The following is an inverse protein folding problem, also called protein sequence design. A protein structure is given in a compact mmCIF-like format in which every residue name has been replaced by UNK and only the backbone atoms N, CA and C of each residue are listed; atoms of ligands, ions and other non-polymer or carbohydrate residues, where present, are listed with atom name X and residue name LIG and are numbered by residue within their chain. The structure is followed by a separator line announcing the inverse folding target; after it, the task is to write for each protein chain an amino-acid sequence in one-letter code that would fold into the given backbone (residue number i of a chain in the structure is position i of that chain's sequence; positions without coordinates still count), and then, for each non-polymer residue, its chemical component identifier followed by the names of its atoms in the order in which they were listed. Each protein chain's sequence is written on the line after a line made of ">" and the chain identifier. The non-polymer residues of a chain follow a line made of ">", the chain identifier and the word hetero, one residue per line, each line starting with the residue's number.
data_IF_794426193732
#
_entry.id   IF_794426193732
#
_cell.length_a   1.000
_cell.length_b   1.000
_cell.length_c   1.000
_cell.angle_alpha   90.00
_cell.angle_beta   90.00
_cell.angle_gamma   90.00
#
_symmetry.space_group_name_H-M   'P 1'
#
loop_
_entity.id
_entity.type
_entity.pdbx_description
1 polymer ?
#
# COMPACT_ATOMS: atom_id res chain seq x y z
N UNK A 1 12.95 -18.76 -17.59
CA UNK A 1 12.09 -18.06 -17.41
C UNK A 1 11.91 -16.94 -17.50
N UNK A 2 10.89 -15.68 -17.70
CA UNK A 2 11.02 -14.39 -17.59
C UNK A 2 10.40 -13.71 -16.24
N UNK A 3 11.35 -12.91 -16.06
CA UNK A 3 10.84 -12.44 -14.32
C UNK A 3 10.02 -11.02 -15.06
N UNK A 4 9.14 -10.96 -14.17
CA UNK A 4 7.91 -9.44 -14.28
C UNK A 4 8.62 -8.79 -12.98
N UNK A 5 8.62 -7.53 -12.67
CA UNK A 5 8.51 -6.60 -11.40
C UNK A 5 7.96 -5.31 -11.80
N UNK A 6 7.67 -5.02 -10.53
CA UNK A 6 6.43 -3.85 -11.20
C UNK A 6 6.97 -2.73 -10.26
N UNK A 7 8.03 -1.97 -9.96
CA UNK A 7 8.89 -1.24 -8.93
C UNK A 7 7.24 0.24 -9.14
N UNK A 8 7.66 0.82 -7.81
CA UNK A 8 6.27 1.64 -7.03
C UNK A 8 6.97 2.55 -6.52
N UNK A 9 6.57 3.59 -6.51
CA UNK A 9 7.05 4.77 -5.59
C UNK A 9 5.91 5.64 -5.50
N UNK A 10 5.82 5.88 -4.44
CA UNK A 10 4.87 7.02 -3.76
C UNK A 10 5.69 8.45 -3.53
N UNK A 11 5.29 9.42 -4.86
CA UNK A 11 5.69 10.16 -4.67
C UNK A 11 5.55 12.06 -3.66
N UNK A 12 4.74 11.28 -2.69
CA UNK A 12 4.91 12.37 -1.76
C UNK A 12 5.75 11.62 -0.48
N UNK A 13 6.50 12.47 0.07
CA UNK A 13 6.74 12.26 1.55
C UNK A 13 5.81 12.30 2.50
N UNK A 14 5.68 11.59 3.31
CA UNK A 14 4.34 11.50 4.12
C UNK A 14 4.64 11.30 5.69
N UNK A 15 4.11 12.52 6.50
CA UNK A 15 4.73 12.92 7.34
C UNK A 15 4.10 11.99 8.69
N UNK A 16 5.11 11.54 9.55
CA UNK A 16 4.98 11.25 11.14
C UNK A 16 3.30 11.72 11.86
N UNK A 17 2.60 12.11 11.61
CA UNK A 17 1.87 13.27 11.83
C UNK A 17 0.98 12.41 11.24
N UNK A 18 1.09 12.49 10.27
CA UNK A 18 -0.36 12.39 9.21
C UNK A 18 -0.38 10.56 9.32
N UNK A 19 0.29 9.49 9.67
CA UNK A 19 0.11 8.25 10.04
C UNK A 19 -0.15 7.97 11.25
N UNK A 20 -1.25 6.85 11.38
CA UNK A 20 -0.86 6.28 13.34
C UNK A 20 0.21 5.08 12.85
N UNK A 21 0.72 4.59 13.95
CA UNK A 21 1.64 3.86 14.22
C UNK A 21 1.58 2.18 13.57
N UNK A 22 0.15 1.66 13.20
CA UNK A 22 -0.03 0.81 12.60
C UNK A 22 -0.23 0.75 10.86
N UNK A 23 -0.44 2.50 10.22
CA UNK A 23 -0.16 2.23 9.24
C UNK A 23 1.35 2.26 9.09
N UNK A 24 1.87 3.52 9.25
CA UNK A 24 3.63 3.11 8.93
C UNK A 24 4.04 1.26 9.63
N UNK A 25 3.56 0.92 10.59
CA UNK A 25 4.23 -1.07 10.94
C UNK A 25 3.74 -1.09 9.26
N UNK A 26 2.40 -0.93 8.69
CA UNK A 26 2.04 -1.61 7.37
C UNK A 26 2.55 -1.11 6.12
N UNK A 27 3.03 0.17 5.70
CA UNK A 27 3.52 0.64 5.05
C UNK A 27 4.92 0.01 4.82
N UNK A 28 5.92 0.41 5.90
CA UNK A 28 6.54 0.11 6.22
C UNK A 28 7.70 -1.51 5.52
N UNK A 29 6.28 -2.65 5.95
CA UNK A 29 6.20 -4.32 5.23
C UNK A 29 5.76 -4.24 3.90
N UNK A 30 5.04 -3.25 3.40
CA UNK A 30 4.43 -3.47 2.08
C UNK A 30 5.49 -2.73 0.79
N UNK A 31 5.93 -1.42 1.46
CA UNK A 31 7.21 -0.77 0.77
C UNK A 31 8.44 -0.75 1.51
N UNK A 32 9.84 -0.41 0.74
CA UNK A 32 11.15 0.00 0.99
C UNK A 32 10.35 1.48 1.81
N UNK A 33 10.90 1.68 3.07
CA UNK A 33 10.94 2.66 3.87
C UNK A 33 11.48 3.98 3.98
N UNK A 34 11.88 4.73 3.64
CA UNK A 34 12.91 5.83 4.31
C UNK A 34 13.03 7.37 5.09
N UNK A 35 13.96 7.33 5.50
CA UNK A 35 13.31 8.57 6.43
C UNK A 35 13.36 9.98 5.53
N UNK A 36 12.63 10.65 5.24
CA UNK A 36 13.19 11.78 4.54
C UNK A 36 11.89 13.19 5.55
N UNK A 37 13.66 13.52 5.93
CA UNK A 37 12.89 15.04 7.45
C UNK A 37 12.46 14.33 8.36
N UNK A 38 10.94 14.88 8.54
CA UNK A 38 9.94 14.83 9.73
C UNK A 38 8.78 13.70 9.25
N UNK A 39 9.29 12.78 7.96
CA UNK A 39 8.15 12.01 7.49
C UNK A 39 9.03 10.37 7.09
N UNK A 40 8.15 9.90 5.91
CA UNK A 40 9.10 8.95 5.50
C UNK A 40 8.44 8.84 3.95
N UNK A 41 9.55 8.58 2.99
CA UNK A 41 9.52 7.76 1.80
C UNK A 41 9.39 6.67 1.32
N UNK A 42 8.56 5.96 0.73
CA UNK A 42 7.97 4.46 0.28
C UNK A 42 8.21 4.40 -1.07
N UNK A 43 9.03 3.38 -1.40
CA UNK A 43 8.79 2.75 -2.37
C UNK A 43 9.15 0.96 -2.73
N UNK A 44 9.07 0.77 -3.75
CA UNK A 44 9.15 -0.81 -3.87
C UNK A 44 9.83 -1.06 -5.14
N UNK A 45 11.21 -1.77 -5.22
CA UNK A 45 11.89 -1.92 -6.19
C UNK A 45 11.42 -3.44 -7.24
N UNK A 46 10.75 -3.96 -6.43
CA UNK A 46 9.64 -5.30 -7.06
C UNK A 46 8.08 -5.44 -7.15
N UNK A 47 7.69 -4.51 -6.63
CA UNK A 47 6.22 -4.47 -6.09
C UNK A 47 5.61 -4.33 -4.73
N UNK A 48 4.93 -3.71 -4.39
CA UNK A 48 4.23 -3.66 -3.21
C UNK A 48 3.94 -5.18 -2.80
N UNK A 49 4.42 -5.39 -1.15
CA UNK A 49 3.87 -6.81 -0.95
C UNK A 49 2.62 -6.74 -0.62
N UNK A 50 1.74 -7.81 -0.82
CA UNK A 50 0.68 -7.88 -0.06
C UNK A 50 0.65 -9.12 0.73
N UNK A 51 1.86 -9.36 1.19
CA UNK A 51 1.60 -10.77 2.26
C UNK A 51 2.69 -10.69 2.82
N UNK A 52 2.12 -9.99 4.24
CA UNK A 52 3.21 -9.83 5.50
C UNK A 52 3.38 -10.65 6.93
N UNK A 53 4.20 -10.72 6.83
CA UNK A 53 4.58 -11.09 8.10
C UNK A 53 5.33 -10.72 9.35
N UNK A 54 4.33 -10.66 10.15
CA UNK A 54 4.70 -9.05 11.29
C UNK A 54 4.49 -10.10 12.54
N UNK A 55 5.92 -9.65 13.54
CA UNK A 55 5.65 -10.16 14.97
C UNK A 55 4.43 -9.05 15.52
N UNK A 56 3.29 -10.62 15.97
CA UNK A 56 2.65 -10.78 16.84
C UNK A 56 2.41 -9.24 18.03
N UNK A 57 3.22 -9.11 18.85
CA UNK A 57 3.20 -7.88 20.13
C UNK A 57 3.63 -6.87 19.39
N UNK A 58 4.25 -6.42 18.15
CA UNK A 58 4.34 -4.84 17.48
C UNK A 58 3.36 -4.91 17.06
N UNK A 59 2.94 -5.73 16.09
CA UNK A 59 1.03 -5.44 15.68
C UNK A 59 0.19 -5.47 16.59
N UNK A 60 0.16 -6.01 17.68
CA UNK A 60 -0.78 -5.65 19.10
C UNK A 60 -0.48 -4.24 19.66
N UNK A 61 0.67 -4.16 19.96
CA UNK A 61 1.32 -2.44 20.37
C UNK A 61 1.06 -1.41 19.59
N UNK A 62 1.18 -1.54 18.09
CA UNK A 62 0.93 -0.89 17.13
C UNK A 62 -0.68 -0.45 16.93
N UNK A 63 -1.56 -1.41 16.97
CA UNK A 63 -2.98 -1.78 16.96
C UNK A 63 -3.50 -0.65 18.20
N UNK A 64 -2.91 -0.75 19.41
CA UNK A 64 -2.95 0.13 20.99
C UNK A 64 -2.72 1.25 20.05
N UNK A 65 -2.01 1.23 20.23
CA UNK A 65 -1.41 3.32 19.42
C UNK A 65 -1.96 3.80 18.56
N UNK A 66 -3.13 2.80 18.05
CA UNK A 66 -3.49 3.35 16.71
C UNK A 66 -4.73 3.39 16.90
N UNK A 67 -5.98 3.29 18.40
CA UNK A 67 -7.37 3.16 18.60
C UNK A 67 -7.75 4.89 18.36
N UNK A 68 -7.44 5.94 18.10
CA UNK A 68 -8.30 6.87 18.22
C UNK A 68 -8.91 6.94 16.39
N UNK A 69 -7.61 6.04 15.22
CA UNK A 69 -8.18 6.20 14.25
C UNK A 69 -8.94 4.84 14.03
N UNK A 70 -10.48 5.19 14.62
CA UNK A 70 -11.92 3.65 14.74
C UNK A 70 -11.45 3.50 13.04
N UNK A 71 -11.89 4.12 12.22
CA UNK A 71 -12.23 4.43 10.94
C UNK A 71 -10.98 3.44 9.79
N UNK A 72 -9.65 3.47 10.51
CA UNK A 72 -8.89 2.79 9.42
C UNK A 72 -8.52 1.93 8.76
N UNK A 73 -8.85 1.81 7.79
CA UNK A 73 -8.81 0.31 7.11
C UNK A 73 -7.57 -0.84 7.87
N UNK A 74 -6.36 -0.04 7.90
CA UNK A 74 -5.68 -1.12 9.12
C UNK A 74 -6.10 -1.54 9.98
N UNK A 75 -6.46 -0.16 11.06
CA UNK A 75 -6.99 -1.00 11.99
C UNK A 75 -8.42 -2.21 11.82
N UNK A 76 -9.38 -1.72 11.42
CA UNK A 76 -10.32 -2.94 10.83
C UNK A 76 -9.95 -4.23 10.29
N UNK A 77 -8.90 -4.15 9.41
CA UNK A 77 -8.36 -5.32 9.40
C UNK A 77 -7.60 -6.18 10.01
N UNK A 78 -7.03 -5.47 11.02
CA UNK A 78 -5.79 -6.30 12.43
C UNK A 78 -6.76 -6.71 13.30
N UNK A 79 -7.63 -5.88 13.74
CA UNK A 79 -9.31 -6.49 14.39
C UNK A 79 -9.90 -7.78 13.80
N UNK A 80 -9.64 -8.24 12.45
CA UNK A 80 -10.18 -8.95 12.40
C UNK A 80 -9.41 -10.52 11.77
N UNK A 81 -8.16 -10.47 11.61
CA UNK A 81 -7.57 -10.95 12.19
C UNK A 81 -6.38 -11.41 12.77
N UNK A 82 -6.52 -11.05 14.27
CA UNK A 82 -6.33 -10.85 15.15
C UNK A 82 -6.43 -12.58 16.00
N UNK A 83 -5.80 -13.66 16.47
CA UNK A 83 -6.54 -14.26 16.87
C UNK A 83 -6.99 -14.30 18.35
N UNK A 84 -8.25 -14.97 18.52
CA UNK A 84 -8.96 -14.76 20.00
C UNK A 84 -8.01 -15.23 21.60
N UNK A 85 -7.96 -14.14 22.19
CA UNK A 85 -7.63 -13.82 23.35
C UNK A 85 -7.53 -15.32 24.25
N UNK A 86 -8.92 -15.58 23.92
CA UNK A 86 -9.60 -17.12 24.54
C UNK A 86 -8.60 -18.50 23.91
N UNK A 87 -8.22 -17.92 23.02
CA UNK A 87 -7.70 -19.26 22.06
C UNK A 87 -6.77 -20.58 22.65
N UNK A 88 -7.75 -21.86 22.62
CA UNK A 88 -6.68 -22.76 23.18
C UNK A 88 -4.88 -23.10 22.43
N UNK A 89 -4.63 -22.83 23.17
CA UNK A 89 -2.84 -23.54 22.56
C UNK A 89 -2.00 -22.28 22.58
N UNK A 90 -1.03 -22.50 22.17
CA UNK A 90 0.41 -21.62 22.08
C UNK A 90 0.38 -20.71 20.96
N UNK A 91 -0.13 -19.05 21.32
CA UNK A 91 -0.20 -18.00 19.99
C UNK A 91 1.27 -18.10 18.74
N UNK A 92 0.64 -17.83 17.86
CA UNK A 92 1.80 -17.85 16.84
C UNK A 92 2.79 -16.21 17.22
N UNK A 93 3.73 -16.56 16.89
CA UNK A 93 4.83 -15.19 17.16
C UNK A 93 4.83 -14.28 16.34
N UNK A 94 4.36 -14.68 15.22
CA UNK A 94 4.48 -13.77 14.08
C UNK A 94 3.43 -14.00 13.40
N UNK A 95 2.18 -13.02 12.43
CA UNK A 95 1.15 -13.56 12.11
C UNK A 95 1.22 -12.95 10.24
N UNK A 96 0.62 -13.80 9.68
CA UNK A 96 0.90 -13.77 7.89
C UNK A 96 -0.27 -13.27 7.77
N UNK A 97 -0.29 -12.43 7.46
CA UNK A 97 -1.64 -11.19 6.69
C UNK A 97 -1.44 -11.05 5.42
N UNK A 98 -2.58 -11.45 4.53
CA UNK A 98 -2.62 -11.36 3.29
C UNK A 98 -3.52 -10.31 2.84
N UNK A 99 -2.99 -9.25 2.20
CA UNK A 99 -3.51 -7.91 2.17
C UNK A 99 -4.26 -7.85 0.43
N UNK A 100 -4.34 -9.06 -0.26
CA UNK A 100 -4.90 -9.19 -1.59
C UNK A 100 -6.68 -8.64 -1.38
N UNK A 101 -7.52 -8.66 -0.44
CA UNK A 101 -8.59 -8.61 -0.40
C UNK A 101 -8.30 -7.15 -0.02
N UNK A 102 -7.61 -6.13 0.64
CA UNK A 102 -7.15 -5.08 1.28
C UNK A 102 -6.18 -3.99 0.45
N UNK A 103 -6.25 -3.67 -0.15
CA UNK A 103 -4.84 -2.49 -1.03
C UNK A 103 -4.76 -1.50 -0.61
N UNK A 104 -3.41 -1.33 -0.35
CA UNK A 104 -2.45 -0.40 0.18
C UNK A 104 -3.39 1.01 -0.11
N UNK A 105 -3.57 1.07 -1.08
CA UNK A 105 -4.27 2.06 -1.33
C UNK A 105 -5.66 3.22 -0.77
N UNK A 106 -5.58 2.15 0.25
CA UNK A 106 -6.73 2.59 1.09
C UNK A 106 -6.31 2.96 2.45
N UNK A 107 -5.38 2.54 2.70
CA UNK A 107 -4.61 3.02 4.05
C UNK A 107 -4.36 3.72 3.21
N UNK A 108 -3.51 4.29 2.48
CA UNK A 108 -3.06 5.69 1.98
C UNK A 108 -4.22 6.95 2.17
N UNK A 109 -5.53 6.01 1.46
CA UNK A 109 -6.89 7.24 1.57
C UNK A 109 -7.32 7.56 2.81
N UNK A 110 -7.00 6.79 3.60
CA UNK A 110 -7.63 7.04 5.18
C UNK A 110 -6.54 8.07 5.73
N UNK A 111 -5.05 7.68 5.22
CA UNK A 111 -4.16 9.03 5.74
C UNK A 111 -4.67 9.84 5.48
N UNK A 112 -4.92 10.09 3.74
CA UNK A 112 -5.18 11.43 3.27
C UNK A 112 -6.14 11.97 3.95
N UNK A 113 -7.28 11.39 3.98
CA UNK A 113 -8.82 11.84 4.69
C UNK A 113 -8.84 12.44 5.68
N UNK A 114 -7.27 12.12 6.80
CA UNK A 114 -7.16 12.24 8.11
C UNK A 114 -6.10 13.89 8.21
N UNK A 115 -5.22 13.51 7.37
CA UNK A 115 -4.26 14.58 7.10
C UNK A 115 -4.72 15.82 7.02
N UNK A 116 -4.26 17.01 7.55
CA UNK A 116 -4.15 18.36 7.10
C UNK A 116 -3.06 19.04 6.60
N UNK A 117 -2.32 18.32 6.45
CA UNK A 117 -1.01 19.08 5.04
C UNK A 117 -1.15 17.95 3.60
N UNK A 118 -1.81 17.26 3.45
CA UNK A 118 -1.84 16.10 2.13
C UNK A 118 -3.34 16.41 1.71
N UNK A 119 -3.41 16.72 0.39
CA UNK A 119 -4.89 17.20 0.22
C UNK A 119 -4.68 15.61 -1.04
N UNK A 120 -3.45 14.87 -1.32
CA UNK A 120 -3.47 13.68 -2.15
C UNK A 120 -2.34 13.08 -2.20
N UNK A 121 -2.03 12.07 -2.58
CA UNK A 121 -1.18 10.96 -2.45
C UNK A 121 -0.81 10.23 -4.11
N UNK A 122 0.09 10.24 -4.85
CA UNK A 122 0.30 9.69 -5.94
C UNK A 122 1.08 8.65 -6.17
N UNK A 123 0.87 7.66 -6.80
CA UNK A 123 1.64 6.46 -6.87
C UNK A 123 2.33 6.31 -8.32
N UNK A 124 3.37 6.15 -8.35
CA UNK A 124 3.50 5.64 -9.98
C UNK A 124 4.15 4.12 -10.13
N UNK A 125 4.06 3.48 -10.91
CA UNK A 125 4.58 2.09 -11.39
C UNK A 125 4.87 1.72 -12.76
N UNK A 126 6.23 0.90 -12.57
CA UNK A 126 5.93 0.45 -14.01
C UNK A 126 6.30 -0.87 -14.06
N UNK A 127 5.81 -1.43 -15.11
CA UNK A 127 6.01 -3.03 -15.40
C UNK A 127 7.03 -3.33 -16.58
N UNK A 128 7.95 -4.18 -16.09
CA UNK A 128 8.92 -4.44 -16.79
C UNK A 128 9.29 -6.08 -16.62
N UNK A 129 10.16 -6.55 -17.70
CA UNK A 129 10.25 -7.70 -17.84
C UNK A 129 11.63 -8.00 -18.00
N UNK A 130 12.38 -8.99 -17.70
CA UNK A 130 13.33 -9.39 -17.63
C UNK A 130 13.83 -9.89 -19.51
N UNK A 131 12.78 -9.94 -20.30
CA UNK A 131 12.92 -10.20 -21.60
C UNK A 131 12.20 -8.84 -22.49
N UNK A 132 12.73 -8.81 -23.79
CA UNK A 132 12.23 -7.65 -24.67
C UNK A 132 10.94 -8.50 -25.19
N UNK A 133 9.61 -8.26 -24.41
CA UNK A 133 8.10 -8.92 -25.13
C UNK A 133 7.26 -7.90 -24.93
N UNK A 134 6.14 -7.54 -26.18
CA UNK A 134 5.45 -7.00 -26.36
C UNK A 134 4.55 -6.46 -25.21
N UNK A 135 4.18 -7.83 -24.40
CA UNK A 135 3.44 -7.79 -22.82
C UNK A 135 4.05 -7.25 -21.93
N UNK A 136 5.31 -7.44 -22.07
CA UNK A 136 6.51 -7.26 -20.82
C UNK A 136 6.47 -5.76 -20.62
N UNK A 137 5.99 -4.49 -20.71
CA UNK A 137 6.33 -3.32 -20.31
C UNK A 137 5.34 -2.55 -20.52
N UNK A 138 5.33 -1.54 -19.65
CA UNK A 138 4.41 -0.41 -19.30
C UNK A 138 4.14 0.10 -17.98
N UNK A 139 2.93 0.83 -18.07
CA UNK A 139 3.35 1.80 -16.23
C UNK A 139 1.54 1.86 -16.15
N UNK A 140 1.42 2.28 -14.58
CA UNK A 140 0.29 2.77 -14.33
C UNK A 140 0.45 4.49 -13.25
N UNK A 141 -0.20 5.08 -13.24
CA UNK A 141 0.10 6.38 -12.49
C UNK A 141 -1.54 6.04 -11.35
N UNK A 142 -1.38 6.19 -9.88
CA UNK A 142 -2.48 6.09 -9.04
C UNK A 142 -2.50 7.62 -8.86
N UNK A 143 -3.35 8.70 -8.57
CA UNK A 143 -3.96 9.31 -7.41
C UNK A 143 -5.42 9.12 -6.44
N UNK A 144 -5.11 9.23 -5.26
CA UNK A 144 -5.51 8.95 -4.07
C UNK A 144 -5.36 10.42 -2.85
N UNK A 145 -7.41 10.66 -3.48
CA UNK A 145 -7.67 11.94 -2.73
C UNK A 145 -8.31 11.71 -1.16
N UNK A 146 -9.15 12.08 -0.52
CA UNK A 146 -9.70 11.90 0.30
C UNK A 146 -11.47 11.36 0.05
N UNK A 147 -11.95 11.57 -1.12
CA UNK A 147 -12.34 10.97 -1.96
C UNK A 147 -13.03 9.81 -2.87
N UNK A 148 -11.93 9.57 -3.22
CA UNK A 148 -11.63 9.21 -4.71
C UNK A 148 -9.97 8.40 -4.80
N UNK A 149 -10.08 7.44 -5.50
CA UNK A 149 -8.65 6.61 -5.94
C UNK A 149 -8.72 6.22 -7.37
N UNK A 150 -8.01 7.21 -7.90
CA UNK A 150 -8.42 7.11 -9.55
C UNK A 150 -6.69 6.34 -10.35
N UNK A 151 -6.76 5.68 -10.96
CA UNK A 151 -6.13 4.63 -11.79
C UNK A 151 -5.69 4.89 -13.31
N UNK A 152 -4.35 4.98 -13.83
CA UNK A 152 -4.27 4.39 -15.20
C UNK A 152 -3.37 3.92 -15.66
N UNK A 153 -3.45 2.67 -16.62
CA UNK A 153 -2.04 2.08 -17.14
C UNK A 153 -1.91 3.01 -18.24
N UNK A 154 -0.96 2.45 -18.89
CA UNK A 154 -0.57 2.75 -20.00
C UNK A 154 -1.37 1.81 -21.32
N UNK A 155 -2.15 0.83 -20.78
CA UNK A 155 -2.87 -0.10 -21.73
C UNK A 155 -4.12 0.90 -21.92
N UNK A 156 -4.37 1.22 -20.40
CA UNK A 156 -5.67 2.24 -20.65
C UNK A 156 -5.54 3.21 -21.67
N UNK A 157 -4.71 4.07 -22.08
CA UNK A 157 -4.23 5.41 -22.76
C UNK A 157 -4.06 4.44 -24.35
N UNK A 158 -3.67 3.40 -24.42
CA UNK A 158 -3.16 3.35 -25.82
C UNK A 158 -4.98 2.54 -26.18
N UNK A 159 -5.93 1.70 -25.39
CA UNK A 159 -6.96 1.51 -25.69
C UNK A 159 -7.76 2.91 -26.27
N UNK A 160 -7.82 3.67 -25.29
CA UNK A 160 -8.17 5.02 -25.57
C UNK A 160 -7.82 6.01 -27.25
N UNK A 161 -6.47 5.90 -27.52
CA UNK A 161 -5.83 6.17 -28.79
C UNK A 161 -6.62 5.42 -29.42
N UNK A 162 -6.63 4.13 -29.74
CA UNK A 162 -7.52 3.02 -30.78
C UNK A 162 -8.61 3.18 -31.08
N UNK A 163 -9.09 3.55 -29.84
CA UNK A 163 -10.63 3.92 -30.28
C UNK A 163 -10.84 5.46 -30.59
N UNK A 164 -10.09 6.27 -30.63
CA UNK A 164 -10.19 7.65 -31.52
C UNK A 164 -9.71 7.30 -32.95
N UNK A 165 -8.95 6.47 -33.07
CA UNK A 165 -8.31 6.20 -34.45
C UNK A 165 -9.30 4.98 -35.51
N UNK A 166 -10.24 4.50 -34.54
CA UNK A 166 -11.31 3.49 -35.42
C UNK A 166 -12.16 3.72 -36.01
N UNK A 167 -12.60 3.66 -37.15
CA UNK A 167 -13.53 4.06 -38.09
C UNK A 167 -15.14 4.21 -37.52
#
# INVERSE_FOLDING_TARGET
>A
MADYYTPTVIQQSISDTDMTPLELLFLAHIFDAERDGDGWYFFSEQGPSDMLSIERGALEAALAASEGAVDSTANRFVRAHLPDPQAIGPLPSHLDLDLSTTSWEFIMQDIVKRSSTLAYVTAVSSFTCSRMRPDGFGGAAVLISADEIMGKSTSDLLEEFIEHVAP
#
